data_IF_052160393448
#
_entry.id   IF_052160393448
#
_cell.length_a   1.000
_cell.length_b   1.000
_cell.length_c   1.000
_cell.angle_alpha   90.00
_cell.angle_beta   90.00
_cell.angle_gamma   90.00
#
_symmetry.space_group_name_H-M   'P 1'
#
loop_
_entity.id
_entity.type
_entity.pdbx_description
1 polymer ?
#
# COMPACT_ATOMS: atom_id res chain seq x y z
N UNK A 1 4.57 -14.82 -34.34
CA UNK A 1 3.99 -13.28 -34.65
C UNK A 1 4.27 -12.22 -34.03
N UNK A 2 4.80 -11.88 -32.82
CA UNK A 2 5.99 -10.83 -32.27
C UNK A 2 6.97 -11.11 -33.43
N UNK A 3 7.46 -11.95 -33.61
CA UNK A 3 8.61 -11.35 -34.84
C UNK A 3 8.20 -11.20 -36.44
N UNK A 4 7.38 -11.70 -36.34
CA UNK A 4 6.70 -11.32 -37.99
C UNK A 4 6.42 -9.83 -37.75
N UNK A 5 5.85 -9.37 -36.97
CA UNK A 5 5.24 -8.22 -36.78
C UNK A 5 6.65 -7.35 -36.77
N UNK A 6 7.28 -7.57 -36.33
CA UNK A 6 8.81 -6.51 -36.14
C UNK A 6 9.14 -6.42 -37.67
N UNK A 7 9.15 -7.27 -38.81
CA UNK A 7 9.68 -7.05 -39.91
C UNK A 7 8.70 -5.90 -40.87
N UNK A 8 7.76 -5.67 -40.42
CA UNK A 8 7.02 -4.17 -41.10
C UNK A 8 7.85 -2.87 -40.83
N UNK A 9 7.98 -1.71 -41.53
CA UNK A 9 8.32 -0.47 -41.30
C UNK A 9 7.70 0.26 -40.37
N UNK A 10 6.17 0.23 -40.00
CA UNK A 10 5.22 0.64 -39.52
C UNK A 10 5.87 0.79 -37.81
N UNK A 11 5.60 2.23 -37.71
CA UNK A 11 5.87 2.44 -36.37
C UNK A 11 4.66 1.38 -35.46
N UNK A 12 4.96 0.72 -34.58
CA UNK A 12 4.37 0.05 -33.35
C UNK A 12 4.61 -0.06 -31.91
N UNK A 13 3.35 -0.11 -30.56
CA UNK A 13 3.60 -0.32 -29.64
C UNK A 13 3.03 -1.91 -29.44
N UNK A 14 3.98 -2.97 -28.80
CA UNK A 14 3.70 -3.98 -28.17
C UNK A 14 3.55 -3.83 -26.67
N UNK A 15 2.28 -4.11 -26.59
CA UNK A 15 1.85 -4.33 -25.02
C UNK A 15 1.64 -5.84 -24.65
N UNK A 16 2.34 -6.60 -24.07
CA UNK A 16 2.59 -7.82 -23.40
C UNK A 16 2.37 -7.68 -21.80
N UNK A 17 1.09 -8.42 -21.42
CA UNK A 17 0.59 -8.50 -20.42
C UNK A 17 0.64 -9.72 -19.80
N UNK A 18 1.27 -9.59 -18.49
CA UNK A 18 1.74 -11.06 -17.47
C UNK A 18 3.02 -11.88 -18.30
N UNK A 19 3.84 -10.89 -18.70
CA UNK A 19 4.43 -11.78 -19.58
C UNK A 19 6.43 -11.65 -18.68
N UNK A 20 5.97 -10.98 -17.88
CA UNK A 20 6.99 -10.89 -16.46
C UNK A 20 7.47 -12.27 -16.13
N UNK A 21 6.66 -13.12 -15.79
CA UNK A 21 6.70 -14.62 -15.41
C UNK A 21 7.37 -15.42 -16.78
N UNK A 22 7.91 -15.09 -17.99
CA UNK A 22 8.36 -15.79 -19.21
C UNK A 22 9.78 -15.23 -19.05
N UNK A 23 9.88 -14.36 -18.34
CA UNK A 23 11.27 -13.23 -18.43
C UNK A 23 12.84 -13.94 -17.79
N UNK A 24 12.13 -14.99 -17.00
CA UNK A 24 12.82 -16.20 -16.11
C UNK A 24 13.54 -17.02 -17.34
N UNK A 25 12.52 -17.42 -18.69
CA UNK A 25 13.19 -18.47 -19.69
C UNK A 25 14.39 -17.90 -19.90
N UNK A 26 15.37 -18.63 -20.14
CA UNK A 26 16.55 -18.92 -21.23
C UNK A 26 16.60 -18.44 -22.18
N UNK A 27 15.76 -18.70 -23.08
CA UNK A 27 15.58 -18.71 -24.43
C UNK A 27 14.71 -17.72 -25.06
N UNK A 28 13.64 -17.32 -24.10
CA UNK A 28 12.82 -16.05 -23.93
C UNK A 28 13.80 -14.75 -23.73
N UNK A 29 14.67 -14.95 -22.68
CA UNK A 29 15.60 -13.68 -22.47
C UNK A 29 16.35 -13.69 -23.70
N UNK A 30 16.70 -14.66 -24.52
CA UNK A 30 17.82 -14.26 -25.31
C UNK A 30 16.98 -13.65 -26.33
N UNK A 31 15.88 -14.37 -27.13
CA UNK A 31 15.06 -13.63 -27.84
C UNK A 31 14.83 -11.89 -27.57
N UNK A 32 14.63 -11.49 -26.41
CA UNK A 32 14.19 -10.21 -26.30
C UNK A 32 15.73 -9.20 -26.11
N UNK A 33 16.99 -10.16 -26.14
CA UNK A 33 18.11 -9.45 -26.01
C UNK A 33 17.97 -9.18 -27.65
N UNK A 34 18.12 -10.43 -28.20
CA UNK A 34 17.94 -9.77 -29.82
C UNK A 34 17.42 -9.07 -30.14
N UNK A 35 16.01 -9.22 -30.31
CA UNK A 35 15.09 -8.42 -30.19
C UNK A 35 15.48 -6.22 -29.84
N UNK A 36 15.86 -6.32 -28.83
CA UNK A 36 16.37 -4.93 -28.51
C UNK A 36 17.58 -4.18 -29.51
N UNK A 37 18.43 -5.17 -30.02
CA UNK A 37 18.83 -4.62 -30.87
C UNK A 37 18.17 -3.69 -32.44
N UNK A 38 17.27 -4.76 -32.42
CA UNK A 38 16.85 -4.19 -34.29
C UNK A 38 16.15 -3.37 -33.70
N UNK A 39 15.19 -3.14 -31.99
CA UNK A 39 14.77 -2.31 -32.11
C UNK A 39 15.05 -1.21 -31.71
N UNK A 40 16.02 -0.63 -31.15
CA UNK A 40 17.01 0.09 -31.51
C UNK A 40 16.80 0.93 -32.71
N UNK A 41 17.23 0.56 -33.62
CA UNK A 41 17.06 0.98 -35.49
C UNK A 41 15.50 0.94 -36.06
N UNK A 42 14.65 0.79 -35.16
CA UNK A 42 12.67 0.96 -35.43
C UNK A 42 12.09 1.59 -34.71
N UNK A 43 11.42 2.38 -35.27
CA UNK A 43 9.76 3.20 -34.22
C UNK A 43 9.23 2.39 -33.46
N UNK A 44 9.80 1.02 -32.80
CA UNK A 44 8.98 0.09 -31.99
C UNK A 44 9.38 0.14 -30.75
N UNK A 45 8.13 -0.25 -29.34
CA UNK A 45 8.82 -0.44 -28.43
C UNK A 45 7.96 -1.52 -27.75
N UNK A 46 8.36 -2.48 -26.83
CA UNK A 46 8.08 -3.11 -26.34
C UNK A 46 7.66 -2.82 -24.55
N UNK A 47 6.65 -2.81 -24.51
CA UNK A 47 5.87 -2.08 -23.33
C UNK A 47 5.44 -3.99 -22.15
N UNK A 48 6.09 -4.54 -21.48
CA UNK A 48 5.91 -5.13 -20.23
C UNK A 48 5.06 -5.14 -19.21
N UNK A 49 4.02 -5.57 -18.92
CA UNK A 49 2.78 -5.20 -17.53
C UNK A 49 2.73 -6.73 -16.95
N UNK A 50 3.58 -6.54 -15.42
CA UNK A 50 3.10 -7.14 -14.53
C UNK A 50 3.24 -7.10 -13.03
N UNK A 51 2.90 -7.91 -12.30
CA UNK A 51 2.49 -7.50 -10.89
C UNK A 51 4.13 -7.87 -9.89
N UNK A 52 4.90 -7.89 -10.65
CA UNK A 52 6.49 -9.07 -9.83
C UNK A 52 6.99 -8.63 -11.27
N UNK A 53 8.62 -7.84 -10.71
CA UNK A 53 9.00 -7.95 -11.41
C UNK A 53 10.85 -8.47 -11.20
N UNK A 54 11.20 -9.73 -11.97
CA UNK A 54 12.31 -10.69 -11.55
C UNK A 54 12.91 -10.11 -12.88
N UNK A 55 13.66 -9.18 -13.22
CA UNK A 55 15.13 -9.05 -14.45
C UNK A 55 16.04 -10.01 -14.30
N UNK A 56 16.03 -10.89 -15.11
CA UNK A 56 17.68 -11.08 -15.57
C UNK A 56 18.46 -10.56 -15.63
N UNK A 57 20.30 -11.15 -15.01
CA UNK A 57 20.63 -9.90 -15.15
C UNK A 57 21.11 -9.65 -16.60
N UNK A 58 20.66 -10.57 -17.82
CA UNK A 58 21.71 -10.44 -19.31
C UNK A 58 20.23 -9.46 -19.73
N UNK A 59 18.97 -8.89 -19.14
CA UNK A 59 18.26 -7.91 -19.78
C UNK A 59 18.38 -6.54 -18.66
N UNK A 60 18.78 -6.57 -17.48
CA UNK A 60 18.59 -5.37 -16.54
C UNK A 60 19.67 -4.04 -17.59
N UNK A 61 20.25 -4.07 -18.35
CA UNK A 61 20.83 -3.02 -18.81
C UNK A 61 20.09 -2.57 -20.34
N UNK A 62 18.87 -3.28 -20.74
CA UNK A 62 17.74 -3.31 -22.05
C UNK A 62 16.55 -2.99 -21.17
N UNK A 63 16.45 -3.02 -20.33
CA UNK A 63 14.70 -2.90 -20.01
C UNK A 63 14.58 -1.29 -18.81
N UNK A 64 13.87 -0.83 -18.82
CA UNK A 64 13.91 0.49 -18.03
C UNK A 64 12.53 -0.27 -17.31
N UNK A 65 12.44 -0.19 -16.18
CA UNK A 65 11.38 -0.30 -14.90
C UNK A 65 11.14 1.08 -14.82
N UNK A 66 9.58 1.30 -14.92
CA UNK A 66 8.40 1.97 -14.42
C UNK A 66 7.80 1.52 -13.28
N UNK A 67 7.63 1.62 -11.94
CA UNK A 67 7.28 1.55 -11.33
C UNK A 67 5.94 2.28 -11.19
N UNK A 68 4.86 1.84 -11.22
CA UNK A 68 3.54 2.44 -11.23
C UNK A 68 2.54 2.33 -9.48
N UNK A 69 2.55 3.55 -9.27
CA UNK A 69 2.93 3.70 -7.72
C UNK A 69 1.49 4.03 -7.53
N UNK A 70 0.71 3.91 -5.77
CA UNK A 70 -0.69 4.17 -5.22
C UNK A 70 -0.53 5.26 -5.83
N UNK A 71 -2.18 5.92 -5.70
CA UNK A 71 -2.92 7.01 -5.62
C UNK A 71 -2.65 7.85 -4.70
N UNK A 72 -2.02 9.09 -4.62
CA UNK A 72 -1.78 10.39 -3.92
C UNK A 72 -3.02 10.50 -3.24
N UNK A 73 -2.60 11.49 -2.18
CA UNK A 73 -3.92 12.24 -1.43
C UNK A 73 -4.65 12.94 -2.28
N UNK A 74 -3.97 14.11 -3.39
CA UNK A 74 -4.26 14.76 -4.42
C UNK A 74 -5.59 13.46 -5.45
N UNK A 75 -5.08 12.56 -5.53
CA UNK A 75 -5.56 11.32 -6.86
C UNK A 75 -6.72 11.08 -6.10
N UNK A 76 -6.92 10.74 -4.88
CA UNK A 76 -7.79 10.26 -4.61
C UNK A 76 -8.53 11.19 -3.75
N UNK A 77 -8.96 12.60 -3.35
CA UNK A 77 -9.58 13.28 -3.13
C UNK A 77 -10.36 13.75 -4.71
N UNK A 78 -9.78 13.88 -5.79
CA UNK A 78 -10.19 14.29 -7.20
C UNK A 78 -11.33 12.60 -7.05
N UNK A 79 -11.01 11.40 -7.01
CA UNK A 79 -11.74 10.55 -7.63
C UNK A 79 -12.82 10.47 -6.59
N UNK A 80 -12.54 10.79 -5.29
CA UNK A 80 -13.97 10.72 -4.51
C UNK A 80 -14.65 11.90 -4.81
N UNK A 81 -14.36 13.26 -4.85
CA UNK A 81 -15.34 14.22 -5.04
C UNK A 81 -15.97 14.14 -6.71
N UNK A 82 -15.15 13.46 -7.74
CA UNK A 82 -15.96 12.60 -8.55
C UNK A 82 -17.20 12.05 -8.83
N UNK A 83 -17.06 10.90 -7.55
CA UNK A 83 -17.77 9.93 -7.16
C UNK A 83 -19.33 10.82 -6.25
N UNK A 84 -18.96 12.02 -5.76
CA UNK A 84 -19.60 12.35 -4.33
C UNK A 84 -20.85 13.25 -5.44
N UNK A 85 -20.12 14.03 -6.55
CA UNK A 85 -20.91 14.60 -7.23
C UNK A 85 -21.75 14.04 -8.42
N UNK A 86 -21.21 13.03 -8.67
CA UNK A 86 -22.02 12.19 -9.87
C UNK A 86 -23.30 11.62 -9.20
N UNK A 87 -23.38 11.54 -7.55
CA UNK A 87 -24.27 11.24 -6.80
C UNK A 87 -25.33 12.12 -6.12
N UNK A 88 -24.64 13.22 -6.30
CA UNK A 88 -25.19 14.75 -5.53
C UNK A 88 -25.35 14.20 -4.06
N UNK A 89 -24.28 13.39 -3.61
CA UNK A 89 -24.27 13.23 -1.84
C UNK A 89 -23.36 14.62 -1.28
N UNK A 90 -24.74 15.14 -0.22
CA UNK A 90 -23.41 16.31 0.20
C UNK A 90 -22.56 15.27 1.42
N UNK A 91 -21.21 15.65 1.38
CA UNK A 91 -20.26 15.60 2.27
C UNK A 91 -19.37 16.73 3.88
N UNK A 92 -19.66 16.34 4.80
CA UNK A 92 -18.55 17.26 5.34
C UNK A 92 -17.48 17.13 5.04
N UNK A 93 -16.76 18.71 5.57
CA UNK A 93 -15.11 17.98 4.81
C UNK A 93 -13.88 17.62 6.14
N UNK A 94 -15.16 17.67 7.09
CA UNK A 94 -14.19 16.53 8.13
C UNK A 94 -13.93 15.24 8.20
N UNK A 95 -15.89 14.47 7.57
CA UNK A 95 -15.77 12.87 6.83
C UNK A 95 -14.90 13.06 5.87
N UNK A 96 -15.08 13.78 4.87
CA UNK A 96 -13.85 13.98 3.45
C UNK A 96 -13.01 13.42 4.07
N UNK A 97 -12.24 14.26 4.76
CA UNK A 97 -10.57 13.94 4.78
C UNK A 97 -10.21 12.88 5.53
N UNK A 98 -11.15 12.06 6.41
CA UNK A 98 -11.06 10.77 7.15
C UNK A 98 -11.57 9.89 6.21
N UNK A 99 -12.14 9.69 4.71
CA UNK A 99 -12.44 8.75 3.82
C UNK A 99 -11.11 9.29 2.97
N UNK A 100 -10.09 10.12 2.90
CA UNK A 100 -9.39 10.23 1.93
C UNK A 100 -7.98 9.48 2.53
N UNK A 101 -7.85 9.27 3.89
CA UNK A 101 -7.10 8.83 5.10
C UNK A 101 -7.62 7.39 5.17
N UNK A 102 -8.78 6.89 5.56
CA UNK A 102 -9.08 5.64 4.88
C UNK A 102 -8.53 4.96 3.34
N UNK A 103 -8.81 5.49 2.42
CA UNK A 103 -8.60 5.43 1.50
C UNK A 103 -7.05 5.13 0.87
N UNK A 104 -6.11 5.81 1.31
CA UNK A 104 -4.61 5.73 1.40
C UNK A 104 -4.32 4.27 1.22
N UNK A 105 -3.70 4.07 0.71
CA UNK A 105 -2.85 2.71 0.48
C UNK A 105 -3.71 1.37 -0.44
N UNK A 106 -4.97 2.08 -0.70
CA UNK A 106 -5.36 1.09 -1.86
C UNK A 106 -5.52 1.70 -3.35
N UNK A 107 -5.29 1.06 -4.33
CA UNK A 107 -5.54 1.43 -5.91
C UNK A 107 -6.83 1.60 -6.01
N UNK A 108 -6.80 2.78 -7.19
CA UNK A 108 -8.06 3.42 -7.69
C UNK A 108 -9.41 2.55 -8.08
N UNK A 109 -9.16 1.49 -8.09
CA UNK A 109 -9.75 0.71 -8.58
C UNK A 109 -10.52 -0.32 -7.65
N UNK A 110 -9.79 -0.20 -6.87
CA UNK A 110 -10.21 -0.67 -4.80
C UNK A 110 -11.14 0.26 -4.75
N UNK A 111 -10.57 1.48 -4.63
CA UNK A 111 -11.01 2.83 -3.68
C UNK A 111 -12.81 2.58 -4.47
N UNK A 112 -12.71 2.58 -6.19
CA UNK A 112 -14.44 2.58 -6.81
C UNK A 112 -14.97 1.90 -6.37
N UNK A 113 -14.37 0.47 -6.30
CA UNK A 113 -15.15 -0.74 -5.61
C UNK A 113 -15.86 -0.66 -4.50
N UNK A 114 -14.96 -0.52 -3.31
CA UNK A 114 -15.05 0.02 -2.28
C UNK A 114 -16.38 0.81 -1.82
N UNK A 115 -16.18 1.73 -2.48
CA UNK A 115 -17.42 3.03 -2.43
C UNK A 115 -18.46 2.50 -3.21
N UNK A 116 -18.57 2.13 -4.35
CA UNK A 116 -19.59 1.51 -5.48
C UNK A 116 -20.35 0.26 -3.90
N UNK A 117 -19.91 -0.64 -3.52
CA UNK A 117 -20.30 -1.79 -3.14
C UNK A 117 -21.47 -0.51 -1.71
N UNK A 118 -20.12 0.42 -0.36
CA UNK A 118 -20.96 1.23 0.14
C UNK A 118 -22.52 1.83 -0.05
N UNK A 119 -22.31 2.44 -0.87
CA UNK A 119 -23.02 3.30 -2.00
C UNK A 119 -24.23 2.21 -2.03
N UNK A 120 -24.37 1.32 -2.78
CA UNK A 120 -25.37 0.14 -3.34
C UNK A 120 -25.94 -0.46 -1.58
N UNK A 121 -25.21 -0.71 -0.94
CA UNK A 121 -25.35 -1.13 0.21
C UNK A 121 -26.00 0.29 1.71
N UNK A 122 -25.28 1.08 1.46
CA UNK A 122 -26.16 1.81 2.95
C UNK A 122 -26.79 3.37 1.74
N UNK A 123 -26.59 3.27 0.95
CA UNK A 123 -27.29 5.04 -0.36
C UNK A 123 -26.60 5.62 0.46
N UNK A 124 -25.56 6.02 1.20
CA UNK A 124 -25.31 7.33 1.66
C UNK A 124 -23.75 6.73 1.84
N UNK A 125 -22.85 8.05 2.38
CA UNK A 125 -21.39 7.91 2.62
C UNK A 125 -21.45 8.46 4.43
N UNK A 126 -21.32 7.86 5.03
CA UNK A 126 -21.01 8.33 6.63
C UNK A 126 -19.89 7.72 7.48
N UNK A 127 -19.35 8.00 8.54
CA UNK A 127 -18.42 7.15 9.56
C UNK A 127 -18.73 5.72 9.40
N UNK A 128 -19.63 4.73 9.09
CA UNK A 128 -19.55 3.58 9.10
C UNK A 128 -18.98 2.81 7.64
N UNK A 129 -18.67 4.41 6.83
CA UNK A 129 -17.97 3.57 5.28
C UNK A 129 -17.02 3.83 5.30
N UNK A 130 -16.17 4.25 6.24
CA UNK A 130 -14.67 4.39 7.20
C UNK A 130 -14.49 2.53 7.33
N UNK A 131 -15.45 1.75 8.87
CA UNK A 131 -15.23 0.88 9.20
C UNK A 131 -15.33 0.07 7.71
N UNK A 132 -16.04 0.37 6.72
CA UNK A 132 -15.88 -0.91 5.42
C UNK A 132 -14.95 -0.89 4.75
N UNK A 133 -14.19 0.74 4.53
CA UNK A 133 -12.69 1.18 3.75
C UNK A 133 -11.89 -0.05 4.59
N UNK A 134 -11.80 0.08 6.01
CA UNK A 134 -10.79 -0.87 6.67
C UNK A 134 -10.99 -2.19 6.76
N UNK A 135 -12.44 -2.53 6.40
CA UNK A 135 -12.43 -3.94 6.24
C UNK A 135 -11.56 -4.71 5.18
N UNK A 136 -12.13 -4.01 4.04
CA UNK A 136 -11.25 -3.71 3.11
C UNK A 136 -9.20 -4.20 2.79
N UNK A 137 -8.85 -3.18 3.49
CA UNK A 137 -7.61 -3.18 4.19
C UNK A 137 -7.04 -4.37 4.68
N UNK A 138 -7.89 -4.48 5.72
CA UNK A 138 -7.37 -6.06 6.50
C UNK A 138 -7.77 -7.22 5.57
N UNK A 139 -8.63 -7.27 4.34
CA UNK A 139 -8.35 -8.18 3.46
C UNK A 139 -7.15 -8.62 2.92
N UNK A 140 -6.63 -6.92 2.77
CA UNK A 140 -5.31 -7.72 1.83
C UNK A 140 -4.10 -7.90 2.53
N UNK A 141 -4.29 -7.05 3.86
CA UNK A 141 -3.58 -7.80 4.83
C UNK A 141 -3.27 -9.43 5.00
N UNK A 142 -4.60 -9.51 5.46
CA UNK A 142 -4.65 -11.22 5.57
C UNK A 142 -4.04 -11.82 4.28
N UNK A 143 -3.98 -11.36 3.08
CA UNK A 143 -3.71 -12.39 2.15
C UNK A 143 -2.06 -12.36 2.01
N UNK A 144 -1.32 -11.59 3.24
CA UNK A 144 -0.13 -11.65 3.35
C UNK A 144 0.28 -12.32 4.86
N UNK A 145 1.12 -13.72 4.83
CA UNK A 145 1.09 -14.78 5.78
C UNK A 145 1.93 -14.20 6.78
N UNK A 146 2.49 -12.87 6.54
CA UNK A 146 3.31 -12.23 7.74
C UNK A 146 2.94 -11.09 8.56
N UNK A 147 2.05 -10.50 8.02
CA UNK A 147 1.23 -9.31 9.00
C UNK A 147 0.12 -9.97 9.25
N UNK A 148 -0.02 -9.53 10.70
CA UNK A 148 -1.50 -9.61 11.06
C UNK A 148 -2.32 -8.60 11.68
N UNK A 149 -3.39 -8.41 10.86
CA UNK A 149 -4.39 -7.04 11.41
C UNK A 149 -4.69 -7.29 12.74
N UNK A 150 -4.49 -6.72 13.94
CA UNK A 150 -4.96 -6.67 14.78
C UNK A 150 -5.92 -5.81 15.40
N UNK A 151 -6.87 -6.07 15.18
CA UNK A 151 -8.55 -5.25 15.92
C UNK A 151 -8.39 -4.39 16.94
N UNK A 152 -8.30 -3.15 17.13
CA UNK A 152 -8.07 -2.22 18.32
C UNK A 152 -9.42 -1.73 18.85
N UNK A 153 -9.64 -2.03 19.67
CA UNK A 153 -10.79 -1.82 20.85
C UNK A 153 -10.48 -1.39 22.12
N UNK A 154 -9.09 -1.03 22.36
CA UNK A 154 -8.66 -0.80 23.60
C UNK A 154 -8.61 1.25 23.54
N UNK A 155 -8.80 1.35 24.80
CA UNK A 155 -8.62 2.89 25.27
C UNK A 155 -7.50 3.34 25.76
N UNK A 156 -6.75 4.77 25.25
CA UNK A 156 -5.61 4.46 26.16
C UNK A 156 -6.31 4.74 27.49
N UNK A 157 -7.11 5.32 27.88
CA UNK A 157 -7.64 5.74 29.28
C UNK A 157 -7.47 4.27 30.06
N UNK A 158 -7.74 3.50 29.25
CA UNK A 158 -7.68 1.91 30.36
C UNK A 158 -6.06 1.09 30.39
N UNK A 159 -5.36 1.96 29.91
CA UNK A 159 -3.90 1.47 30.40
C UNK A 159 -3.82 2.53 32.03
N UNK A 160 -3.31 1.33 32.82
CA UNK A 160 -3.16 2.12 34.05
C UNK A 160 -1.57 3.03 34.28
N UNK A 161 -1.41 4.02 34.87
CA UNK A 161 -0.30 4.72 35.09
C UNK A 161 0.20 5.02 33.85
N UNK A 162 1.03 5.18 33.26
CA UNK A 162 2.21 5.71 32.03
C UNK A 162 1.65 7.47 31.25
N UNK A 163 1.39 8.23 32.79
CA UNK A 163 0.83 9.16 32.31
C UNK A 163 1.94 10.15 31.35
N UNK A 164 2.77 10.20 31.86
CA UNK A 164 4.08 10.89 30.53
C UNK A 164 3.82 10.59 29.24
N UNK A 165 3.70 8.88 28.95
CA UNK A 165 3.36 8.49 27.28
C UNK A 165 2.02 9.06 27.07
N UNK A 166 1.46 8.95 27.82
CA UNK A 166 -0.18 9.12 27.72
C UNK A 166 -0.20 10.86 26.91
N UNK A 167 0.78 11.60 27.59
CA UNK A 167 1.04 13.13 27.49
C UNK A 167 1.89 13.28 26.26
N UNK A 168 2.33 12.65 26.27
CA UNK A 168 3.47 12.88 24.89
C UNK A 168 2.75 12.12 23.64
N UNK A 169 1.89 11.42 23.94
CA UNK A 169 1.30 10.68 22.72
C UNK A 169 0.02 11.65 22.30
N UNK A 170 -0.93 12.17 23.17
CA UNK A 170 -1.41 13.35 23.27
C UNK A 170 -0.66 14.77 21.80
N UNK A 171 0.31 15.04 22.71
CA UNK A 171 0.88 15.90 21.99
C UNK A 171 1.17 15.39 20.27
N UNK A 172 2.12 14.44 20.56
CA UNK A 172 2.33 13.72 18.80
C UNK A 172 0.94 13.33 17.84
N UNK A 173 -0.39 13.60 18.56
CA UNK A 173 -1.51 12.97 17.24
C UNK A 173 -1.94 13.99 16.53
N UNK A 174 -1.18 15.06 16.73
CA UNK A 174 -1.60 16.67 15.86
C UNK A 174 -0.75 16.60 14.92
N UNK A 175 0.51 15.78 14.86
CA UNK A 175 1.86 15.43 13.67
C UNK A 175 0.97 14.79 12.62
N UNK A 176 0.08 14.24 12.67
CA UNK A 176 -0.64 13.21 11.42
C UNK A 176 -1.59 14.33 10.70
N UNK A 177 -1.66 15.98 10.89
CA UNK A 177 -2.39 16.80 10.60
C UNK A 177 -1.58 17.29 9.54
N UNK A 178 -2.61 17.60 8.05
CA UNK A 178 -2.17 17.89 6.81
C UNK A 178 -1.78 19.73 7.74
N UNK A 179 -2.15 20.52 8.53
CA UNK A 179 -1.58 21.66 9.03
C UNK A 179 -0.10 21.14 9.63
N UNK A 180 0.09 20.23 10.29
CA UNK A 180 1.43 20.03 10.77
C UNK A 180 2.28 19.80 10.12
N UNK A 181 2.05 18.82 8.64
CA UNK A 181 2.89 18.33 7.34
C UNK A 181 3.04 19.94 6.84
N UNK A 182 2.64 20.78 6.61
CA UNK A 182 2.81 22.11 5.96
C UNK A 182 3.25 23.05 6.90
N UNK A 183 3.30 22.68 8.40
CA UNK A 183 4.53 23.60 8.90
C UNK A 183 5.55 23.41 9.02
N UNK A 184 6.03 21.66 8.19
CA UNK A 184 7.07 20.89 8.23
C UNK A 184 7.46 20.21 9.58
N UNK A 185 6.47 19.82 10.49
CA UNK A 185 6.68 18.89 11.68
C UNK A 185 6.97 17.30 10.67
N UNK A 186 7.55 17.00 11.25
CA UNK A 186 7.72 15.25 10.77
C UNK A 186 6.89 14.11 11.68
N UNK A 187 6.06 13.18 10.85
CA UNK A 187 5.06 12.32 11.49
C UNK A 187 6.09 11.45 12.51
N UNK A 188 5.60 10.83 13.78
CA UNK A 188 5.88 10.22 14.67
C UNK A 188 6.79 8.63 13.84
N UNK A 189 8.22 8.42 14.01
CA UNK A 189 8.62 7.38 13.34
C UNK A 189 8.54 6.27 14.09
N UNK A 190 9.04 5.97 15.22
CA UNK A 190 8.86 4.82 16.23
C UNK A 190 8.40 4.67 18.01
N UNK A 191 8.70 3.94 18.59
CA UNK A 191 8.44 4.28 19.89
C UNK A 191 8.92 2.89 20.52
N UNK A 192 10.20 2.68 21.27
CA UNK A 192 10.44 1.60 22.24
C UNK A 192 9.63 1.90 23.51
N UNK A 193 9.32 0.62 23.73
CA UNK A 193 8.75 0.09 24.74
C UNK A 193 9.88 -0.65 25.59
N UNK A 194 10.05 -1.00 26.23
CA UNK A 194 11.07 -1.51 27.18
C UNK A 194 10.22 -1.97 28.80
N UNK A 195 10.67 -3.48 28.68
CA UNK A 195 10.03 -3.49 30.31
C UNK A 195 9.82 -5.08 29.92
N UNK A 196 9.17 -5.49 31.52
CA UNK A 196 8.98 -7.16 31.24
C UNK A 196 7.96 -7.75 31.33
N UNK A 197 7.65 -8.69 30.89
CA UNK A 197 6.16 -9.37 30.18
C UNK A 197 5.30 -8.84 31.25
N UNK A 198 4.67 -9.07 30.56
CA UNK A 198 2.73 -8.33 31.47
C UNK A 198 2.70 -7.25 31.66
N UNK A 199 4.01 -6.50 31.93
CA UNK A 199 3.53 -4.82 31.77
C UNK A 199 2.97 -3.74 31.08
N UNK A 200 1.98 -4.82 29.63
CA UNK A 200 1.07 -3.92 28.88
C UNK A 200 1.66 -3.23 27.84
N UNK A 201 2.80 -3.53 27.40
CA UNK A 201 3.34 -3.18 26.12
C UNK A 201 2.57 -3.30 24.61
N UNK A 202 1.92 -4.69 24.62
CA UNK A 202 1.27 -4.87 23.34
C UNK A 202 -0.18 -4.27 23.54
N UNK A 203 -0.90 -4.19 24.82
CA UNK A 203 -1.69 -3.26 25.12
C UNK A 203 -1.52 -1.53 24.59
N UNK A 204 -0.76 -1.41 25.37
CA UNK A 204 -0.37 0.02 24.81
C UNK A 204 -0.15 0.22 23.53
N UNK A 205 0.38 -0.53 22.78
CA UNK A 205 0.29 -0.96 21.04
C UNK A 205 -1.11 -0.58 19.84
N UNK A 206 -2.11 -1.52 20.73
CA UNK A 206 -3.43 -1.36 21.03
C UNK A 206 -3.94 -0.09 21.03
N UNK A 207 -4.20 0.55 22.30
CA UNK A 207 -4.76 1.92 22.81
C UNK A 207 -4.22 2.88 21.55
N UNK A 208 -2.46 3.13 21.23
CA UNK A 208 -1.99 3.93 20.46
C UNK A 208 -2.85 4.09 19.09
N UNK A 209 -2.93 2.85 18.42
CA UNK A 209 -3.76 2.66 16.97
C UNK A 209 -5.20 3.33 17.38
N UNK A 210 -5.73 2.81 18.31
CA UNK A 210 -6.98 2.80 18.52
C UNK A 210 -7.25 4.56 18.90
N UNK A 211 -6.42 5.18 19.95
CA UNK A 211 -6.61 7.29 19.34
C UNK A 211 -6.17 7.73 18.92
N UNK A 212 -5.07 7.44 17.90
CA UNK A 212 -4.73 7.85 16.52
C UNK A 212 -5.54 7.37 15.52
N UNK A 213 -6.35 6.33 15.45
CA UNK A 213 -7.26 5.95 14.06
C UNK A 213 -6.57 5.26 13.25
N UNK A 214 -5.18 4.56 13.20
CA UNK A 214 -4.58 4.31 12.37
C UNK A 214 -4.44 2.79 12.51
N UNK A 215 -4.53 1.58 11.29
CA UNK A 215 -4.93 0.45 11.55
C UNK A 215 -3.32 -0.15 12.56
N UNK A 216 -3.31 -0.78 13.06
CA UNK A 216 -2.15 -1.77 13.58
C UNK A 216 -1.93 -3.43 12.94
N UNK A 217 -0.82 -3.03 12.41
CA UNK A 217 -0.52 -4.02 11.94
C UNK A 217 0.64 -5.10 13.20
N UNK A 218 1.02 -6.12 13.13
CA UNK A 218 1.00 -7.17 13.94
C UNK A 218 2.11 -7.89 13.44
N UNK A 219 3.56 -7.97 13.66
CA UNK A 219 4.71 -8.55 12.90
C UNK A 219 4.79 -9.91 13.61
N UNK A 220 4.72 -10.99 13.06
CA UNK A 220 4.82 -12.27 13.16
C UNK A 220 6.69 -12.82 13.00
N UNK A 221 7.56 -12.62 13.97
CA UNK A 221 9.39 -12.35 13.81
C UNK A 221 8.89 -14.10 13.48
N UNK A 222 8.85 -14.95 13.95
CA UNK A 222 8.43 -15.96 13.99
C UNK A 222 8.64 -16.61 12.05
N UNK A 223 7.51 -16.00 11.63
CA UNK A 223 7.33 -16.32 9.96
C UNK A 223 8.70 -15.24 9.52
N UNK A 224 8.87 -14.49 9.73
CA UNK A 224 10.26 -13.82 9.28
C UNK A 224 11.03 -14.65 9.21
N UNK A 225 11.35 -15.02 10.35
CA UNK A 225 12.79 -15.70 10.07
C UNK A 225 12.62 -17.58 10.12
N UNK A 226 11.72 -17.97 10.04
CA UNK A 226 11.25 -19.24 10.11
C UNK A 226 11.64 -19.70 8.75
N UNK A 227 11.88 -19.71 8.07
CA UNK A 227 12.92 -19.81 6.67
C UNK A 227 13.94 -20.37 6.47
N UNK A 228 14.64 -20.67 5.47
CA UNK A 228 15.80 -21.15 4.71
C UNK A 228 16.39 -19.01 4.47
N UNK A 229 17.68 -19.22 4.72
CA UNK A 229 18.71 -17.95 4.82
C UNK A 229 18.71 -17.80 3.09
N UNK A 230 18.17 -16.64 2.78
CA UNK A 230 17.31 -15.73 1.51
C UNK A 230 16.13 -15.36 1.46
N UNK A 231 15.27 -16.28 1.87
CA UNK A 231 13.96 -16.14 1.92
C UNK A 231 13.45 -14.98 3.13
N UNK A 232 13.80 -14.95 4.52
CA UNK A 232 14.01 -13.89 5.11
C UNK A 232 14.03 -12.53 4.60
N UNK A 233 14.98 -12.06 3.81
CA UNK A 233 14.96 -11.32 3.25
C UNK A 233 14.24 -10.46 2.40
N UNK A 234 13.87 -11.49 1.20
CA UNK A 234 12.34 -11.83 0.93
C UNK A 234 11.12 -10.97 1.17
N UNK A 235 11.09 -11.83 2.47
CA UNK A 235 9.93 -11.76 3.46
C UNK A 235 9.72 -10.26 4.08
N UNK A 236 11.34 -9.91 4.52
CA UNK A 236 11.26 -9.00 5.18
C UNK A 236 10.90 -7.73 4.07
N UNK A 237 10.97 -7.68 2.89
CA UNK A 237 11.00 -6.53 1.81
C UNK A 237 9.71 -7.03 1.20
N UNK A 238 8.74 -7.84 1.40
CA UNK A 238 7.60 -7.71 1.31
C UNK A 238 6.77 -7.13 2.54
N UNK A 239 7.12 -7.61 3.59
CA UNK A 239 6.69 -6.95 4.63
C UNK A 239 6.58 -5.01 4.97
N UNK A 240 7.92 -4.78 4.49
CA UNK A 240 7.81 -3.47 4.44
C UNK A 240 6.60 -2.64 3.06
N UNK A 241 6.79 -3.55 2.14
CA UNK A 241 5.88 -2.99 0.71
C UNK A 241 4.66 -2.96 0.92
N UNK A 242 4.30 -4.25 1.67
CA UNK A 242 2.76 -4.00 2.69
C UNK A 242 2.39 -3.06 3.38
N UNK A 243 3.26 -2.80 4.59
CA UNK A 243 3.02 -1.97 5.47
C UNK A 243 3.34 -0.43 5.04
N UNK A 244 4.30 0.02 3.77
CA UNK A 244 4.06 1.37 3.15
C UNK A 244 2.97 1.24 2.56
N UNK A 245 2.12 0.50 1.19
CA UNK A 245 0.92 0.51 0.85
C UNK A 245 0.19 0.80 2.02
N UNK A 246 -0.04 0.14 2.94
CA UNK A 246 -1.76 0.43 4.08
C UNK A 246 -0.98 1.94 4.47
N UNK A 247 0.19 2.71 4.45
CA UNK A 247 0.46 4.06 5.67
C UNK A 247 -0.67 5.15 5.28
N UNK A 248 -1.13 5.44 6.31
CA UNK A 248 -0.28 5.83 7.49
C UNK A 248 -0.89 4.14 8.56
N UNK A 249 0.27 3.64 9.30
CA UNK A 249 -0.24 2.50 9.67
C UNK A 249 0.77 2.37 11.33
N UNK A 250 0.57 1.58 12.14
CA UNK A 250 1.42 1.13 13.34
C UNK A 250 1.60 -0.26 13.10
N UNK A 251 2.96 -0.22 13.14
CA UNK A 251 3.58 -1.93 12.72
C UNK A 251 4.22 -1.87 14.14
N UNK A 252 3.43 -3.37 14.89
CA UNK A 252 4.06 -3.50 16.11
C UNK A 252 4.79 -5.23 16.07
#
# INVERSE_FOLDING_TARGET
>A
ELVERLNSETPALFLLKDFNRFLVDLSISRKLRNLSRVLKLQPKTIIIIGSDLTIPKELQDLITVVQFELPLENEINQELNRLIDSLNIKIDSQLLENLIRACQGLSLERIRRVLSKIIATYKTIDENSIKVILSEKKQIISQTEILEYSSVTEKIDNLGGLNNLKDWLKKRKTAFSIQASNYGLPTPRGLLLVGIQGTGKSLTAKAIANDWQLPLLKLDVGKLFGGIVGESESRLRQMINVAETISPCILW
#
